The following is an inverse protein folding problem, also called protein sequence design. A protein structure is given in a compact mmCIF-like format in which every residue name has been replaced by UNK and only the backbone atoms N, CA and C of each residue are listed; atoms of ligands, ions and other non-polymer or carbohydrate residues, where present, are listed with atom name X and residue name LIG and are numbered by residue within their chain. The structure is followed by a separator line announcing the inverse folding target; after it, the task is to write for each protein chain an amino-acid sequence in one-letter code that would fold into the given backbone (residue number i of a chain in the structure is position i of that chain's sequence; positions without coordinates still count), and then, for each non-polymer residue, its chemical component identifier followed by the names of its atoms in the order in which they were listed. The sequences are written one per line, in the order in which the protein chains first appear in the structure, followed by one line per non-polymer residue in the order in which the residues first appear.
data_IF_216022632389
#
_entry.id   IF_216022632389
#
_cell.length_a   1.000
_cell.length_b   1.000
_cell.length_c   1.000
_cell.angle_alpha   90.00
_cell.angle_beta   90.00
_cell.angle_gamma   90.00
#
_symmetry.space_group_name_H-M   'P 1'
#
loop_
_entity.id
_entity.type
_entity.pdbx_description
1 polymer ?
#
# COMPACT_ATOMS: atom_id res chain seq x y z
N UNK A 1 0.10 32.56 10.21
CA UNK A 1 1.20 31.12 10.39
C UNK A 1 0.98 30.20 11.72
N UNK A 2 0.25 29.20 11.24
CA UNK A 2 -0.39 28.04 12.23
C UNK A 2 1.02 27.10 12.49
N UNK A 3 1.35 27.04 13.44
CA UNK A 3 2.57 26.46 13.82
C UNK A 3 2.49 24.79 13.91
N UNK A 4 2.94 23.61 12.78
CA UNK A 4 3.71 22.83 13.20
C UNK A 4 2.84 21.69 14.16
N UNK A 5 1.59 20.77 14.07
CA UNK A 5 1.70 19.24 14.45
C UNK A 5 1.35 18.21 13.13
N UNK A 6 2.27 17.78 12.49
CA UNK A 6 2.49 16.73 12.23
C UNK A 6 3.77 15.78 12.66
N UNK A 7 3.94 15.69 14.07
CA UNK A 7 5.08 15.19 14.42
C UNK A 7 4.74 14.04 14.78
N UNK A 8 5.43 13.29 13.32
CA UNK A 8 5.50 11.21 13.58
C UNK A 8 4.16 10.56 13.79
N UNK A 9 3.08 10.47 12.92
CA UNK A 9 1.68 10.01 13.08
C UNK A 9 2.01 8.41 12.91
N UNK A 10 3.04 7.87 12.69
CA UNK A 10 3.28 6.59 12.25
C UNK A 10 4.38 5.89 13.46
N UNK A 11 3.28 4.86 14.16
CA UNK A 11 3.68 4.53 15.84
C UNK A 11 4.73 3.38 15.42
N UNK A 12 5.50 3.16 16.17
CA UNK A 12 6.46 2.13 15.64
C UNK A 12 5.87 0.79 15.84
N UNK A 13 4.87 0.48 16.57
CA UNK A 13 3.60 -0.61 16.86
C UNK A 13 3.04 -1.00 15.30
N UNK A 14 3.22 0.40 14.51
CA UNK A 14 2.35 0.26 13.17
C UNK A 14 3.39 -0.21 11.86
N UNK A 15 4.66 0.23 12.14
CA UNK A 15 5.80 -0.68 11.81
C UNK A 15 5.98 -2.05 11.93
N UNK A 16 6.07 -2.50 13.14
CA UNK A 16 6.11 -3.72 13.88
C UNK A 16 5.06 -4.55 12.86
N UNK A 17 3.50 -4.52 12.80
CA UNK A 17 2.40 -5.30 12.26
C UNK A 17 2.73 -5.40 10.99
N UNK A 18 3.17 -4.21 10.19
CA UNK A 18 3.97 -4.00 8.56
C UNK A 18 5.19 -5.06 8.67
N UNK A 19 6.07 -4.99 8.85
CA UNK A 19 7.16 -5.75 9.20
C UNK A 19 7.09 -7.25 9.42
N UNK A 20 6.06 -7.75 10.26
CA UNK A 20 5.21 -9.29 10.89
C UNK A 20 4.65 -9.25 9.21
N UNK A 21 4.04 -8.88 8.69
CA UNK A 21 3.20 -9.25 7.54
C UNK A 21 4.35 -9.64 5.97
N UNK A 22 5.45 -8.18 6.06
CA UNK A 22 5.85 -8.42 5.11
C UNK A 22 7.22 -9.90 5.19
N UNK A 23 7.48 -10.43 6.60
CA UNK A 23 8.20 -11.73 6.80
C UNK A 23 7.15 -12.67 6.39
N UNK A 24 5.88 -12.46 6.93
CA UNK A 24 5.03 -13.47 6.36
C UNK A 24 4.63 -14.03 5.25
N UNK A 25 4.52 -12.65 4.03
CA UNK A 25 5.07 -13.07 2.55
C UNK A 25 6.34 -13.46 1.94
N UNK A 26 7.29 -12.91 2.82
CA UNK A 26 8.72 -13.78 2.40
C UNK A 26 8.80 -15.08 2.39
N UNK A 27 8.17 -15.58 3.45
CA UNK A 27 7.87 -16.74 4.15
C UNK A 27 7.37 -17.84 2.89
N UNK A 28 5.91 -17.23 2.66
CA UNK A 28 5.19 -18.48 1.43
C UNK A 28 5.76 -17.99 0.19
N UNK A 29 6.28 -16.82 0.25
CA UNK A 29 7.03 -16.57 -1.36
C UNK A 29 8.66 -16.38 -1.47
N UNK A 30 9.25 -17.39 -2.34
CA UNK A 30 11.03 -17.10 -2.36
C UNK A 30 11.34 -15.94 -3.29
N UNK A 31 10.27 -15.06 -4.00
CA UNK A 31 10.34 -13.98 -4.38
C UNK A 31 9.09 -12.98 -4.03
N UNK A 32 9.54 -11.80 -3.19
CA UNK A 32 8.43 -10.59 -3.44
C UNK A 32 8.29 -10.16 -4.61
N UNK A 33 6.74 -10.56 -4.85
CA UNK A 33 6.72 -10.03 -6.23
C UNK A 33 5.64 -8.92 -6.69
N UNK A 34 5.34 -8.12 -7.84
CA UNK A 34 4.89 -6.89 -7.52
C UNK A 34 3.68 -6.85 -6.30
N UNK A 35 3.15 -7.98 -6.47
CA UNK A 35 1.92 -8.48 -5.92
C UNK A 35 1.48 -8.06 -4.61
N UNK A 36 2.88 -8.72 -4.38
CA UNK A 36 2.92 -8.79 -2.44
C UNK A 36 3.20 -7.27 -2.11
N UNK A 37 4.28 -6.33 -2.74
CA UNK A 37 4.81 -5.09 -2.49
C UNK A 37 2.96 -4.02 -2.45
N UNK A 38 1.89 -4.45 -3.16
CA UNK A 38 0.85 -3.98 -3.43
C UNK A 38 -0.07 -4.05 -1.81
N UNK A 39 -0.04 -5.45 -1.56
CA UNK A 39 -0.47 -5.98 -0.53
C UNK A 39 -0.01 -5.70 0.59
N UNK A 40 1.18 -4.89 1.12
CA UNK A 40 2.19 -4.44 1.88
C UNK A 40 1.82 -3.30 2.16
N UNK A 41 1.80 -2.25 0.65
CA UNK A 41 1.25 -1.09 1.01
C UNK A 41 0.06 -0.88 1.23
N UNK A 42 -1.66 -1.90 0.78
CA UNK A 42 -2.48 -1.57 1.13
C UNK A 42 -2.67 -2.04 2.75
N UNK A 43 -2.06 -3.06 2.99
CA UNK A 43 -1.98 -3.43 4.29
C UNK A 43 -1.51 -2.07 5.61
N UNK A 44 -0.54 -1.39 5.03
CA UNK A 44 0.29 0.15 5.94
C UNK A 44 -0.98 1.13 5.27
N UNK A 45 -1.43 0.94 4.15
CA UNK A 45 -2.69 2.13 4.28
C UNK A 45 -3.47 1.30 5.39
N UNK A 46 -4.21 0.59 5.79
CA UNK A 46 -5.28 -0.19 6.54
C UNK A 46 -4.58 0.69 8.02
N UNK A 47 -3.25 0.00 8.22
CA UNK A 47 -2.71 -0.09 9.57
C UNK A 47 -2.26 2.12 9.87
N UNK A 48 -2.05 2.70 8.93
CA UNK A 48 -1.52 4.09 9.39
C UNK A 48 -2.33 5.02 8.83
N UNK A 49 -3.58 4.83 8.19
CA UNK A 49 -4.82 5.44 7.53
C UNK A 49 -3.84 6.04 6.62
N UNK A 50 -3.19 6.71 6.21
CA UNK A 50 -1.99 7.50 5.33
C UNK A 50 -0.91 6.39 5.04
N UNK A 51 -0.38 7.29 3.66
CA UNK A 51 0.93 6.58 3.48
C UNK A 51 1.63 7.76 2.98
N UNK A 52 2.16 8.21 3.81
CA UNK A 52 2.91 9.08 3.85
C UNK A 52 3.92 9.20 2.97
N UNK A 53 5.45 9.64 2.94
CA UNK A 53 6.31 9.31 2.15
C UNK A 53 7.27 8.22 3.10
N UNK A 54 7.69 8.78 3.94
CA UNK A 54 7.98 7.91 5.13
C UNK A 54 7.74 6.37 5.45
N UNK A 55 6.57 6.27 5.35
CA UNK A 55 6.27 4.59 4.92
C UNK A 55 6.10 4.20 3.76
N UNK A 56 6.37 4.45 2.51
CA UNK A 56 6.72 3.83 1.36
C UNK A 56 8.32 4.31 1.06
N UNK A 57 9.48 4.94 1.91
CA UNK A 57 10.51 4.89 2.02
C UNK A 57 11.10 3.42 2.61
N UNK A 58 9.82 3.44 4.06
CA UNK A 58 10.34 2.34 4.62
C UNK A 58 10.18 0.89 4.04
N UNK A 59 8.86 1.12 3.40
CA UNK A 59 8.80 -0.19 2.70
C UNK A 59 9.35 -0.83 1.70
N UNK A 60 9.76 0.53 0.85
CA UNK A 60 10.87 0.22 -0.12
C UNK A 60 12.21 -0.43 0.40
N UNK A 61 12.66 0.04 1.72
CA UNK A 61 13.94 -0.82 2.24
C UNK A 61 13.02 -2.17 2.88
N UNK A 62 12.48 -2.05 3.23
CA UNK A 62 12.47 -3.48 3.82
C UNK A 62 12.22 -4.59 2.50
N UNK A 63 11.23 -4.12 1.40
CA UNK A 63 11.22 -5.04 0.65
C UNK A 63 12.59 -5.41 -0.36
N UNK A 64 13.38 -4.58 -0.29
CA UNK A 64 14.77 -4.74 -0.98
C UNK A 64 14.33 -3.93 -2.64
N UNK A 65 13.17 -2.65 -2.57
CA UNK A 65 12.89 -2.81 -3.84
C UNK A 65 13.13 -0.84 -4.19
N UNK A 66 12.90 -0.51 -5.21
CA UNK A 66 13.36 0.90 -5.51
C UNK A 66 12.20 2.12 -5.16
N UNK A 67 12.01 3.02 -4.41
CA UNK A 67 11.26 3.97 -4.42
C UNK A 67 10.03 4.31 -5.50
N UNK A 68 11.17 4.34 -6.88
CA UNK A 68 10.56 4.58 -7.99
C UNK A 68 9.67 3.15 -8.59
N UNK A 69 9.81 1.94 -7.98
CA UNK A 69 9.05 0.96 -8.21
C UNK A 69 7.82 0.75 -7.54
N UNK A 70 7.46 1.52 -6.20
CA UNK A 70 6.53 1.81 -5.38
C UNK A 70 5.79 2.96 -5.56
N UNK A 71 6.20 3.85 -6.01
CA UNK A 71 5.18 4.65 -6.77
C UNK A 71 4.72 4.57 -8.13
N UNK A 72 5.92 3.56 -9.22
CA UNK A 72 5.14 2.89 -10.37
C UNK A 72 3.58 1.80 -10.13
N UNK A 73 4.19 1.11 -8.78
CA UNK A 73 2.98 0.15 -8.62
C UNK A 73 1.53 1.22 -7.87
N UNK A 74 1.79 1.99 -6.89
CA UNK A 74 0.99 3.32 -7.02
C UNK A 74 0.02 3.72 -8.14
N UNK A 75 1.00 4.38 -8.88
CA UNK A 75 0.13 5.01 -9.97
C UNK A 75 -0.37 4.03 -10.80
N UNK A 76 0.16 2.86 -11.28
CA UNK A 76 -0.50 1.86 -12.20
C UNK A 76 -2.07 1.50 -11.57
N UNK A 77 -2.06 1.26 -9.94
CA UNK A 77 -3.07 0.46 -10.00
C UNK A 77 -4.27 1.48 -9.31
N UNK A 78 -3.84 3.00 -9.39
CA UNK A 78 -5.05 4.38 -9.04
C UNK A 78 -5.19 4.59 -10.92
N UNK A 79 -4.30 4.45 -12.01
CA UNK A 79 -4.75 4.80 -13.42
C UNK A 79 -5.30 3.40 -13.58
N UNK A 80 -5.42 1.93 -13.30
CA UNK A 80 -6.43 0.54 -13.58
C UNK A 80 -8.00 0.88 -13.00
N UNK A 81 -7.52 1.28 -11.57
CA UNK A 81 -8.86 1.85 -11.08
C UNK A 81 -9.63 2.98 -11.46
N UNK A 82 -8.93 4.21 -11.93
CA UNK A 82 -9.54 4.81 -13.12
C UNK A 82 -10.28 4.84 -14.60
N UNK A 83 -9.52 3.98 -14.72
CA UNK A 83 -9.41 2.97 -16.39
C UNK A 83 -11.05 2.39 -16.20
N UNK A 84 -11.23 1.62 -14.88
CA UNK A 84 -12.23 1.07 -14.96
C UNK A 84 -13.82 1.90 -15.02
N UNK A 85 -13.61 3.17 -14.83
CA UNK A 85 -14.81 4.21 -14.94
C UNK A 85 -15.11 4.46 -16.05
N UNK A 86 -14.26 4.25 -16.99
CA UNK A 86 -14.43 5.33 -18.27
C UNK A 86 -15.03 4.70 -19.04
N UNK A 87 -15.62 3.23 -18.83
CA UNK A 87 -16.93 2.36 -19.91
C UNK A 87 -17.89 1.86 -18.76
N UNK A 88 -19.46 2.14 -19.12
CA UNK A 88 -20.55 2.09 -18.65
C UNK A 88 -20.35 0.53 -19.17
N UNK A 89 -20.11 -0.63 -18.15
CA UNK A 89 -20.53 -1.73 -18.59
C UNK A 89 -21.06 -2.41 -16.68
N UNK A 90 -22.12 -2.36 -16.89
CA UNK A 90 -23.04 -2.89 -15.98
C UNK A 90 -23.05 -4.19 -15.55
N UNK A 91 -22.24 -4.54 -14.52
CA UNK A 91 -22.52 -5.67 -13.96
C UNK A 91 -23.11 -5.86 -12.92
N UNK A 92 -24.75 -6.22 -13.40
CA UNK A 92 -25.66 -6.39 -12.62
C UNK A 92 -25.84 -8.11 -11.97
N UNK A 93 -26.23 -7.83 -10.65
CA UNK A 93 -26.55 -8.64 -9.76
C UNK A 93 -26.01 -9.71 -9.08
N UNK A 94 -25.46 -9.62 -7.84
CA UNK A 94 -26.64 -10.29 -6.76
C UNK A 94 -26.69 -9.67 -5.74
N UNK A 95 -27.68 -9.34 -4.62
CA UNK A 95 -27.91 -9.74 -3.02
C UNK A 95 -27.32 -7.78 -1.99
N UNK A 96 -28.39 -7.15 -1.51
CA UNK A 96 -29.24 -7.57 -0.61
C UNK A 96 -30.69 -6.67 -0.16
N UNK A 97 -32.08 -7.14 -0.70
CA UNK A 97 -33.03 -7.46 -0.02
C UNK A 97 -34.01 -8.62 -0.19
#
# INVERSE_FOLDING_TARGET
MITQTCIDRVNTEQFKKIDSFIEFLRNNSNSLRKMDTLAVLHQAYRICGALPKEVQYYIADKLDVSISEIEQIISFYEYFSKATRSENIVYQETRSF
#
